data_IF_809462118090
#
_entry.id   IF_809462118090
#
_cell.length_a   1.000
_cell.length_b   1.000
_cell.length_c   1.000
_cell.angle_alpha   90.00
_cell.angle_beta   90.00
_cell.angle_gamma   90.00
#
_symmetry.space_group_name_H-M   'P 1'
#
loop_
_entity.id
_entity.type
_entity.pdbx_description
1 polymer ?
#
# COMPACT_ATOMS: atom_id res chain seq x y z
N UNK A 1 -6.88 -12.16 -15.92
CA UNK A 1 -6.27 -11.58 -17.39
C UNK A 1 -6.90 -12.36 -18.49
N UNK A 2 -7.21 -12.02 -19.51
CA UNK A 2 -7.48 -11.99 -20.68
C UNK A 2 -6.76 -11.95 -21.24
N UNK A 3 -6.31 -12.86 -22.80
CA UNK A 3 -5.58 -12.97 -23.36
C UNK A 3 -6.00 -13.08 -25.36
N UNK A 4 -6.00 -12.73 -26.19
CA UNK A 4 -5.96 -12.64 -27.69
C UNK A 4 -4.96 -13.76 -28.53
N UNK A 5 -5.03 -14.62 -28.85
CA UNK A 5 -3.96 -15.15 -30.00
C UNK A 5 -4.75 -15.56 -31.32
N UNK A 6 -4.33 -14.53 -31.88
CA UNK A 6 -4.78 -14.00 -33.10
C UNK A 6 -3.88 -15.08 -34.52
N UNK A 7 -4.49 -15.77 -35.31
CA UNK A 7 -3.62 -16.68 -35.93
C UNK A 7 -4.07 -16.36 -37.53
N UNK A 8 -3.29 -16.66 -38.43
CA UNK A 8 -3.32 -16.12 -39.95
C UNK A 8 -3.72 -17.69 -40.55
N UNK A 9 -4.00 -17.47 -42.10
CA UNK A 9 -4.43 -19.23 -42.47
C UNK A 9 -3.57 -20.60 -42.28
N UNK A 10 -2.63 -19.71 -42.33
CA UNK A 10 -1.53 -21.09 -42.08
C UNK A 10 -1.59 -21.57 -40.69
N UNK A 11 -2.55 -21.11 -39.32
CA UNK A 11 -2.38 -21.16 -38.22
C UNK A 11 -0.84 -20.63 -37.36
N UNK A 12 -0.09 -19.63 -38.46
CA UNK A 12 0.90 -18.79 -37.03
C UNK A 12 -0.26 -17.68 -36.62
N UNK A 13 0.92 -17.48 -35.47
CA UNK A 13 0.50 -16.56 -34.79
C UNK A 13 0.88 -14.99 -35.20
N UNK A 14 -0.34 -14.17 -35.15
CA UNK A 14 0.19 -13.06 -35.41
C UNK A 14 0.50 -12.07 -34.43
N UNK A 15 1.80 -11.27 -33.60
CA UNK A 15 2.01 -10.60 -33.08
C UNK A 15 1.67 -9.35 -32.99
N UNK A 16 1.94 -8.33 -32.36
CA UNK A 16 2.00 -7.16 -32.33
C UNK A 16 0.55 -6.21 -32.01
N UNK A 17 -0.55 -7.37 -32.06
CA UNK A 17 -2.10 -6.65 -32.00
C UNK A 17 -2.72 -6.17 -30.79
N UNK A 18 -3.29 -5.25 -30.92
CA UNK A 18 -3.95 -4.69 -29.67
C UNK A 18 -5.75 -4.92 -30.12
N UNK A 19 -6.43 -5.99 -29.76
CA UNK A 19 -7.58 -5.84 -29.47
C UNK A 19 -8.68 -4.47 -28.59
N UNK A 20 -9.94 -4.70 -29.04
CA UNK A 20 -10.91 -3.38 -27.97
C UNK A 20 -11.70 -4.63 -27.07
N UNK A 21 -11.55 -4.32 -26.14
CA UNK A 21 -12.77 -5.24 -24.80
C UNK A 21 -13.87 -4.43 -24.57
N UNK A 22 -14.69 -6.27 -24.78
CA UNK A 22 -16.13 -5.33 -24.07
C UNK A 22 -16.26 -6.35 -22.78
N UNK A 23 -17.23 -6.42 -22.26
CA UNK A 23 -18.14 -7.35 -21.10
C UNK A 23 -19.48 -7.49 -21.22
N UNK A 24 -20.18 -7.97 -20.90
CA UNK A 24 -21.25 -7.95 -20.29
C UNK A 24 -21.29 -9.18 -19.14
N UNK A 25 -22.85 -8.66 -17.83
CA UNK A 25 -22.99 -7.44 -17.73
C UNK A 25 -22.32 -6.44 -17.51
N UNK A 26 -22.80 -5.10 -17.53
CA UNK A 26 -22.15 -3.99 -17.25
C UNK A 26 -21.27 -3.80 -15.77
N UNK A 27 -21.19 -5.16 -15.28
CA UNK A 27 -20.77 -4.93 -13.59
C UNK A 27 -19.40 -4.63 -13.44
N UNK A 28 -18.61 -4.51 -14.05
CA UNK A 28 -17.00 -5.17 -13.64
C UNK A 28 -16.11 -3.75 -14.90
N UNK A 29 -14.94 -3.92 -14.96
CA UNK A 29 -14.08 -2.89 -15.82
C UNK A 29 -13.27 -4.06 -16.37
N UNK A 30 -12.85 -3.88 -17.21
CA UNK A 30 -11.64 -4.60 -18.10
C UNK A 30 -10.71 -3.11 -18.80
N UNK A 31 -9.39 -3.47 -18.81
CA UNK A 31 -8.57 -2.85 -19.07
C UNK A 31 -8.13 -2.84 -20.18
N UNK A 32 -7.20 -2.57 -21.25
CA UNK A 32 -6.47 -2.61 -22.77
C UNK A 32 -5.92 -3.84 -22.28
N UNK A 33 -4.88 -3.67 -21.72
CA UNK A 33 -3.78 -5.31 -21.21
C UNK A 33 -4.62 -6.47 -21.09
N UNK A 34 -6.23 -6.40 -20.98
CA UNK A 34 -7.14 -7.56 -20.87
C UNK A 34 -7.96 -8.18 -19.28
N UNK A 35 -7.09 -7.22 -18.73
CA UNK A 35 -6.95 -7.52 -16.92
C UNK A 35 -8.80 -7.17 -16.80
N UNK A 36 -9.56 -7.94 -15.80
CA UNK A 36 -10.60 -8.10 -16.30
C UNK A 36 -11.47 -8.17 -14.72
N UNK A 37 -11.73 -7.49 -13.92
CA UNK A 37 -12.70 -7.04 -12.67
C UNK A 37 -13.92 -7.40 -12.73
N UNK A 38 -14.75 -8.57 -12.39
CA UNK A 38 -16.06 -8.49 -12.41
C UNK A 38 -17.00 -7.96 -10.57
N UNK A 39 -17.93 -6.85 -10.46
CA UNK A 39 -18.19 -6.38 -9.09
C UNK A 39 -18.75 -7.43 -8.49
N UNK A 40 -19.41 -8.32 -9.11
CA UNK A 40 -20.58 -9.17 -8.61
C UNK A 40 -20.28 -10.54 -8.95
N UNK A 41 -21.14 -11.80 -8.31
CA UNK A 41 -20.55 -13.13 -8.48
C UNK A 41 -21.66 -12.86 -9.51
N UNK A 42 -21.57 -14.15 -10.24
CA UNK A 42 -21.89 -14.17 -12.13
C UNK A 42 -21.16 -14.72 -12.86
N UNK A 43 -22.26 -14.87 -13.85
CA UNK A 43 -21.72 -14.97 -15.46
C UNK A 43 -21.35 -14.06 -16.27
N UNK A 44 -20.26 -13.95 -16.58
CA UNK A 44 -20.23 -12.81 -17.44
C UNK A 44 -19.58 -13.01 -18.88
N UNK A 45 -19.57 -12.11 -19.87
CA UNK A 45 -18.87 -12.62 -21.41
C UNK A 45 -18.11 -11.46 -21.54
N UNK A 46 -16.93 -11.81 -22.05
CA UNK A 46 -15.68 -11.24 -22.43
C UNK A 46 -15.36 -11.08 -24.18
N UNK A 47 -15.74 -9.89 -24.80
CA UNK A 47 -15.14 -9.90 -25.69
C UNK A 47 -14.27 -9.32 -26.30
N UNK A 48 -13.30 -10.04 -27.01
CA UNK A 48 -12.27 -9.15 -28.06
C UNK A 48 -12.58 -9.07 -28.83
N UNK A 49 -12.27 -7.79 -29.41
CA UNK A 49 -12.38 -7.59 -31.26
C UNK A 49 -11.14 -7.45 -32.02
N UNK A 50 -11.06 -7.37 -32.70
CA UNK A 50 -9.90 -7.11 -33.64
C UNK A 50 -10.37 -6.96 -35.08
N UNK A 51 -10.49 -5.59 -35.46
CA UNK A 51 -11.27 -5.02 -37.01
C UNK A 51 -12.64 -6.22 -37.06
N UNK A 52 -12.44 -6.66 -37.84
CA UNK A 52 -13.79 -7.29 -38.05
C UNK A 52 -14.28 -8.88 -37.64
N UNK A 53 -13.12 -8.94 -36.97
CA UNK A 53 -12.66 -10.25 -36.35
C UNK A 53 -13.19 -10.17 -34.76
N UNK A 54 -14.19 -11.20 -33.96
CA UNK A 54 -14.21 -11.18 -32.48
C UNK A 54 -13.99 -12.44 -31.67
N UNK A 55 -14.00 -13.01 -30.84
CA UNK A 55 -13.79 -13.97 -29.63
C UNK A 55 -14.39 -13.50 -28.58
N UNK A 56 -14.76 -14.31 -27.93
CA UNK A 56 -15.53 -14.31 -26.71
C UNK A 56 -15.49 -15.31 -25.82
N UNK A 57 -14.85 -14.93 -24.40
CA UNK A 57 -14.70 -15.83 -23.10
C UNK A 57 -16.12 -15.77 -22.18
N UNK A 58 -16.25 -16.72 -21.73
CA UNK A 58 -17.31 -16.63 -20.76
C UNK A 58 -16.76 -17.18 -19.87
N UNK A 59 -17.19 -16.14 -18.30
CA UNK A 59 -16.13 -16.57 -17.22
C UNK A 59 -17.35 -16.39 -15.53
N UNK A 60 -17.23 -17.47 -14.86
CA UNK A 60 -18.64 -17.97 -14.43
C UNK A 60 -17.31 -17.21 -12.74
N UNK A 61 -17.80 -15.82 -12.08
CA UNK A 61 -16.90 -15.15 -10.56
C UNK A 61 -18.03 -15.80 -9.64
N UNK A 62 -17.62 -16.14 -8.36
CA UNK A 62 -18.01 -16.60 -7.14
C UNK A 62 -17.82 -15.71 -6.20
N UNK A 63 -18.46 -15.19 -5.20
CA UNK A 63 -17.80 -14.47 -4.27
C UNK A 63 -16.49 -15.34 -3.64
N UNK A 64 -15.56 -14.60 -3.22
CA UNK A 64 -14.45 -15.31 -2.78
C UNK A 64 -14.60 -15.33 -1.31
N UNK A 65 -15.00 -16.40 -0.79
CA UNK A 65 -14.99 -16.41 0.79
C UNK A 65 -13.93 -16.80 1.51
N UNK A 66 -12.88 -15.93 1.90
CA UNK A 66 -12.00 -15.28 2.63
C UNK A 66 -12.29 -14.80 3.28
N UNK A 67 -12.70 -15.94 4.59
CA UNK A 67 -12.41 -15.86 6.27
C UNK A 67 -11.61 -16.05 6.77
N UNK A 68 -10.51 -15.00 6.99
CA UNK A 68 -9.10 -14.52 7.62
C UNK A 68 -9.75 -14.12 8.89
N UNK A 69 -9.93 -15.09 10.22
CA UNK A 69 -9.60 -14.94 11.08
C UNK A 69 -8.48 -14.03 11.98
N UNK A 70 -8.78 -12.83 12.48
CA UNK A 70 -7.55 -12.24 12.73
C UNK A 70 -7.38 -12.02 14.38
N UNK A 71 -6.52 -12.11 15.18
CA UNK A 71 -6.20 -12.51 16.46
C UNK A 71 -5.43 -11.77 16.55
N UNK A 72 -5.17 -11.10 18.23
CA UNK A 72 -4.56 -10.21 18.67
C UNK A 72 -3.94 -10.85 19.21
N UNK A 73 -2.43 -11.18 18.81
CA UNK A 73 -1.08 -11.94 19.22
C UNK A 73 -0.26 -11.32 20.66
N UNK A 74 -0.72 -9.72 20.35
CA UNK A 74 0.17 -8.75 21.72
C UNK A 74 -0.04 -7.34 21.44
N UNK A 75 0.28 -6.26 22.26
CA UNK A 75 -0.36 -5.40 22.43
C UNK A 75 0.89 -4.55 23.53
N UNK A 76 1.00 -2.84 22.39
CA UNK A 76 1.94 -1.94 23.00
C UNK A 76 0.86 -0.92 23.87
N UNK A 77 0.41 -1.09 25.48
CA UNK A 77 -0.10 -0.20 26.05
C UNK A 77 0.87 1.49 25.92
N UNK A 78 0.11 2.25 25.49
CA UNK A 78 0.44 4.03 25.31
C UNK A 78 -0.67 4.52 25.99
N UNK A 79 -0.18 5.89 26.69
CA UNK A 79 -1.50 6.38 27.70
C UNK A 79 -1.39 7.95 26.88
N UNK A 80 0.04 7.93 26.10
CA UNK A 80 0.13 9.48 25.26
C UNK A 80 -0.31 9.55 23.94
N UNK A 81 -1.17 9.95 23.49
CA UNK A 81 -1.49 11.05 22.25
C UNK A 81 -1.72 9.05 21.70
N UNK A 82 -3.02 9.37 20.15
CA UNK A 82 -3.59 8.25 19.73
C UNK A 82 -2.34 8.32 18.46
N UNK A 83 -2.35 6.80 18.11
CA UNK A 83 -1.98 6.43 17.14
C UNK A 83 -2.71 7.24 15.72
N UNK A 84 -1.85 7.42 14.79
CA UNK A 84 -2.25 7.87 13.24
C UNK A 84 -2.01 6.60 12.41
N UNK A 85 -0.67 6.32 11.78
CA UNK A 85 -0.17 5.05 11.25
C UNK A 85 0.83 4.41 11.87
N UNK A 86 1.30 3.44 11.38
CA UNK A 86 2.04 2.46 11.50
C UNK A 86 2.57 1.85 10.67
N UNK A 87 4.04 1.98 10.42
CA UNK A 87 5.05 0.85 9.15
C UNK A 87 5.70 -0.14 9.47
N UNK A 88 5.64 -1.07 8.87
CA UNK A 88 7.13 -1.72 9.28
C UNK A 88 8.17 -1.86 8.68
N UNK A 89 9.49 -2.54 9.26
CA UNK A 89 10.63 -2.14 9.21
C UNK A 89 10.75 -3.63 8.05
N UNK A 90 11.51 -3.39 6.65
CA UNK A 90 11.86 -4.36 5.76
C UNK A 90 12.17 -5.81 6.32
N UNK A 91 12.74 -5.65 7.73
CA UNK A 91 13.54 -6.60 8.93
C UNK A 91 12.79 -7.53 8.83
N UNK A 92 11.28 -6.95 9.52
CA UNK A 92 10.27 -7.28 10.15
C UNK A 92 10.52 -7.73 11.72
N UNK A 93 11.18 -7.02 12.28
CA UNK A 93 11.56 -7.23 13.56
C UNK A 93 10.95 -5.64 14.44
N UNK A 94 10.71 -4.60 13.50
CA UNK A 94 10.93 -3.48 14.44
C UNK A 94 9.43 -2.47 13.49
N UNK A 95 8.18 -1.87 14.29
CA UNK A 95 7.45 -0.84 13.54
C UNK A 95 7.57 0.07 14.08
N UNK A 96 7.18 1.39 13.11
CA UNK A 96 7.26 2.70 13.57
C UNK A 96 6.01 3.13 14.03
N UNK A 97 5.56 3.98 14.62
CA UNK A 97 3.93 4.54 15.00
C UNK A 97 3.86 6.13 15.14
N UNK A 98 3.43 6.71 13.91
CA UNK A 98 2.93 8.15 13.78
C UNK A 98 2.14 8.40 15.39
N UNK A 99 2.06 9.58 15.78
CA UNK A 99 1.06 9.70 16.97
C UNK A 99 -0.22 11.43 16.12
N UNK A 100 -0.71 10.84 16.52
CA UNK A 100 -2.24 11.85 16.34
C UNK A 100 -2.64 12.84 17.49
N UNK A 101 -3.40 13.72 17.21
CA UNK A 101 -3.62 15.08 17.20
C UNK A 101 -2.82 15.87 18.64
N UNK A 102 -2.29 16.63 18.58
CA UNK A 102 -0.82 17.08 20.03
C UNK A 102 0.43 16.08 19.95
N UNK A 103 0.31 15.24 19.16
CA UNK A 103 1.16 14.26 19.53
C UNK A 103 2.51 15.15 18.76
N UNK A 104 3.41 14.69 19.79
CA UNK A 104 5.28 15.61 19.29
C UNK A 104 6.55 14.72 19.26
N UNK A 105 6.00 13.22 18.75
CA UNK A 105 7.13 12.35 18.40
C UNK A 105 6.63 10.78 17.48
N UNK A 106 7.04 10.44 16.94
CA UNK A 106 7.09 9.09 16.65
C UNK A 106 7.51 7.83 17.22
N UNK A 107 7.14 6.72 17.24
CA UNK A 107 7.86 5.45 18.44
C UNK A 107 7.89 4.72 17.73
N UNK A 108 9.18 3.96 18.00
CA UNK A 108 9.89 2.82 17.32
C UNK A 108 9.63 2.05 18.36
N UNK A 109 9.15 0.88 17.46
CA UNK A 109 8.79 -0.58 18.45
C UNK A 109 9.44 -1.94 17.92
N UNK A 110 10.14 -2.25 19.34
CA UNK A 110 10.69 -4.08 18.85
C UNK A 110 9.64 -4.96 18.43
N UNK A 111 8.77 -5.49 17.62
CA UNK A 111 8.30 -6.83 17.36
C UNK A 111 9.08 -7.66 17.06
N UNK A 112 10.36 -8.19 17.89
CA UNK A 112 11.01 -9.26 17.51
C UNK A 112 10.17 -10.45 17.67
N UNK A 113 9.76 -10.17 19.33
CA UNK A 113 8.34 -11.30 19.97
C UNK A 113 7.06 -10.14 19.58
N UNK A 114 6.06 -10.35 18.44
CA UNK A 114 5.07 -10.25 18.34
C UNK A 114 4.24 -10.27 19.20
N UNK A 115 4.15 -11.07 20.04
CA UNK A 115 3.21 -11.98 21.50
C UNK A 115 3.96 -10.23 22.71
N UNK A 116 4.89 -9.85 22.92
CA UNK A 116 5.51 -8.87 23.33
C UNK A 116 5.59 -7.59 22.99
N UNK A 117 5.71 -7.09 22.11
CA UNK A 117 6.24 -5.98 21.49
C UNK A 117 5.97 -4.78 22.47
N UNK A 118 7.69 -4.22 22.74
CA UNK A 118 8.19 -3.10 23.30
C UNK A 118 8.24 -2.35 22.78
N UNK A 119 7.79 -0.55 23.44
CA UNK A 119 8.55 0.42 22.90
C UNK A 119 9.89 0.59 22.79
N UNK A 120 10.81 0.75 22.30
CA UNK A 120 12.29 0.82 22.13
C UNK A 120 12.56 1.88 22.06
N UNK A 121 12.14 2.89 21.69
CA UNK A 121 13.07 4.25 21.42
C UNK A 121 11.74 5.45 21.02
N UNK A 122 11.87 6.50 20.72
CA UNK A 122 10.88 7.48 20.69
C UNK A 122 11.55 9.29 19.54
N UNK A 123 11.08 9.54 18.53
CA UNK A 123 12.28 10.79 17.79
C UNK A 123 11.14 11.70 18.13
N UNK A 124 11.37 12.39 18.83
CA UNK A 124 10.80 13.83 19.31
C UNK A 124 11.27 14.87 17.77
N UNK A 125 9.90 15.41 17.27
CA UNK A 125 10.21 16.50 15.98
C UNK A 125 8.95 17.70 16.71
N UNK A 126 9.46 18.68 16.04
CA UNK A 126 8.68 20.07 16.17
C UNK A 126 7.32 19.74 15.11
N UNK A 127 6.61 19.09 15.89
CA UNK A 127 5.43 18.76 15.23
C UNK A 127 4.03 18.61 16.06
N UNK A 128 2.89 18.34 15.67
CA UNK A 128 1.48 18.16 16.74
C UNK A 128 1.02 16.71 16.01
N UNK A 129 1.25 16.31 15.06
CA UNK A 129 0.34 15.47 14.16
C UNK A 129 1.97 14.65 13.56
N UNK A 130 2.10 13.61 13.45
CA UNK A 130 2.84 12.63 12.36
C UNK A 130 1.73 11.69 11.89
N UNK A 131 1.15 12.28 10.73
CA UNK A 131 -0.02 11.46 9.88
C UNK A 131 0.45 10.12 8.82
N UNK A 132 1.71 10.59 8.31
CA UNK A 132 2.64 9.60 7.58
C UNK A 132 3.79 9.03 7.68
N UNK A 133 3.81 7.92 8.01
CA UNK A 133 5.23 7.36 8.10
C UNK A 133 5.25 6.33 7.74
N UNK A 134 6.49 6.52 6.77
CA UNK A 134 7.78 5.21 5.77
C UNK A 134 9.03 4.96 5.79
N UNK A 135 9.18 4.25 5.56
CA UNK A 135 10.69 3.15 5.64
C UNK A 135 10.89 3.44 3.87
N UNK A 136 12.74 3.50 3.40
CA UNK A 136 12.89 2.92 2.43
C UNK A 136 13.18 1.39 1.96
N UNK A 137 12.78 1.07 0.92
CA UNK A 137 12.77 -0.47 0.52
C UNK A 137 13.74 -1.01 1.01
N UNK A 138 14.95 -0.48 1.21
CA UNK A 138 16.17 -1.09 1.73
C UNK A 138 16.16 -1.07 3.18
N UNK A 139 15.34 -0.26 4.09
CA UNK A 139 15.33 0.15 5.33
C UNK A 139 16.36 0.51 6.01
N UNK A 140 17.18 1.70 5.46
CA UNK A 140 18.27 2.41 5.67
C UNK A 140 17.20 3.53 6.01
N UNK A 141 16.63 4.39 5.66
CA UNK A 141 15.80 5.70 6.24
C UNK A 141 14.54 5.31 6.77
N UNK A 142 13.99 6.42 7.27
CA UNK A 142 12.98 6.86 7.66
C UNK A 142 11.97 8.07 7.76
N UNK A 143 11.03 8.57 6.80
CA UNK A 143 10.52 9.96 6.94
C UNK A 143 9.18 9.89 7.55
N UNK A 144 8.70 10.67 8.16
CA UNK A 144 7.74 11.17 8.91
C UNK A 144 7.02 12.70 8.30
N UNK A 145 5.79 12.63 8.80
CA UNK A 145 4.95 13.88 8.38
C UNK A 145 5.35 14.75 9.47
N UNK A 146 5.40 16.05 9.47
CA UNK A 146 5.62 17.25 10.37
C UNK A 146 4.73 18.44 9.84
N UNK A 147 3.46 17.71 10.49
CA UNK A 147 2.28 18.76 10.86
C UNK A 147 1.96 19.62 11.71
N UNK A 148 1.43 21.01 11.57
CA UNK A 148 0.53 21.67 12.86
C UNK A 148 2.42 22.11 13.58
N UNK A 149 3.06 22.06 13.08
CA UNK A 149 4.17 22.58 14.06
C UNK A 149 4.39 24.22 14.48
N UNK A 150 4.90 24.07 15.47
CA UNK A 150 4.82 25.40 16.50
C UNK A 150 5.55 26.74 15.46
N UNK A 151 6.23 26.60 14.81
CA UNK A 151 6.77 27.79 13.50
C UNK A 151 5.96 27.89 12.58
N UNK A 152 5.10 26.60 12.09
CA UNK A 152 3.59 26.61 11.16
C UNK A 152 4.62 26.57 9.94
N UNK A 153 5.73 25.77 9.76
CA UNK A 153 6.29 25.09 8.42
C UNK A 153 5.63 23.69 8.66
N UNK A 154 5.11 23.17 8.01
CA UNK A 154 5.27 21.70 7.78
C UNK A 154 6.03 21.81 7.24
N UNK A 155 6.38 19.84 7.12
CA UNK A 155 7.06 19.52 6.05
C UNK A 155 7.10 17.42 6.30
N UNK A 156 8.63 17.30 6.50
CA UNK A 156 8.50 16.08 6.42
C UNK A 156 10.17 16.17 7.50
N UNK A 157 9.83 14.71 8.14
CA UNK A 157 11.66 14.54 8.90
C UNK A 157 12.67 13.53 8.56
N UNK A 158 13.46 13.13 7.74
CA UNK A 158 13.79 12.03 7.16
C UNK A 158 15.07 12.11 8.57
N UNK A 159 14.96 10.12 9.32
CA UNK A 159 15.40 10.10 9.80
C UNK A 159 16.77 8.34 9.42
N UNK A 160 17.59 8.35 9.98
CA UNK A 160 18.80 7.12 10.06
C UNK A 160 18.18 6.12 10.45
N UNK A 161 17.80 4.37 10.03
CA UNK A 161 17.66 3.55 10.38
C UNK A 161 19.10 3.01 10.49
N UNK A 162 20.37 2.98 10.92
CA UNK A 162 20.99 2.22 10.88
C UNK A 162 21.45 1.27 12.02
N UNK A 163 20.51 2.01 12.90
CA UNK A 163 19.45 0.70 14.60
C UNK A 163 18.37 1.30 14.15
N UNK A 164 17.38 0.40 13.67
CA UNK A 164 15.91 0.50 13.58
C UNK A 164 15.33 0.58 14.47
N UNK A 165 16.05 -0.10 15.76
CA UNK A 165 14.95 0.52 16.97
C UNK A 165 15.50 2.10 17.76
N UNK A 166 16.82 2.60 17.29
CA UNK A 166 16.88 3.66 17.58
C UNK A 166 17.09 4.95 16.41
N UNK A 167 16.18 5.08 15.97
CA UNK A 167 16.48 6.22 14.66
C UNK A 167 16.58 7.40 15.03
N UNK A 168 17.60 7.98 14.30
CA UNK A 168 18.45 9.25 14.16
C UNK A 168 17.85 10.50 13.10
N UNK A 169 17.47 11.52 13.59
CA UNK A 169 17.14 12.71 12.49
C UNK A 169 18.76 13.38 11.84
N UNK A 170 18.33 13.37 10.85
CA UNK A 170 19.05 13.37 10.01
C UNK A 170 18.93 14.82 8.66
N UNK A 171 17.72 14.95 8.55
CA UNK A 171 17.28 16.48 8.35
C UNK A 171 16.17 16.49 8.32
N UNK A 172 15.57 18.21 8.18
CA UNK A 172 14.13 17.99 7.92
C UNK A 172 13.90 18.71 7.06
N UNK A 173 13.08 19.04 5.93
CA UNK A 173 12.59 19.45 4.66
C UNK A 173 10.77 20.12 4.92
N UNK A 174 11.08 21.74 4.93
CA UNK A 174 9.98 22.46 5.23
C UNK A 174 9.57 23.62 4.21
N UNK A 175 10.54 23.34 3.50
CA UNK A 175 10.59 24.14 2.32
C UNK A 175 9.35 23.81 1.31
N UNK A 176 8.31 24.90 0.86
CA UNK A 176 7.37 24.62 -0.68
C UNK A 176 5.95 23.88 0.25
N UNK A 177 6.27 23.72 1.90
CA UNK A 177 5.03 22.96 2.24
C UNK A 177 4.30 23.72 3.19
N UNK A 178 3.32 23.80 2.86
CA UNK A 178 1.89 24.63 3.78
C UNK A 178 1.05 23.95 4.04
#
# INVERSE_FOLDING_TARGET
>A
RFKVIARDRTGRPIEGLTPSWTYSPGKGAIDADGAFVGYEAGKYIVNATLGARSAQAVVTLSWRDVRRPATIVGRVARSLFTTEEVWLHPNGKGAYLGTGGGGDRMYAIDISDPANPVVADSLVANTRRINDIMTTPDGKFLVHTREGAADRKNGIVLASLEDPLHPRVISEFTEGVT
#
